data_IF_226917701847
#
_entry.id   IF_226917701847
#
_cell.length_a   1.000
_cell.length_b   1.000
_cell.length_c   1.000
_cell.angle_alpha   90.00
_cell.angle_beta   90.00
_cell.angle_gamma   90.00
#
_symmetry.space_group_name_H-M   'P 1'
#
loop_
_entity.id
_entity.type
_entity.pdbx_description
1 polymer ?
#
# COMPACT_ATOMS: atom_id res chain seq x y z
N UNK A 1 5.95 -22.68 3.62
CA UNK A 1 5.74 -23.16 1.96
C UNK A 1 5.12 -22.13 1.47
N UNK A 2 5.81 -22.08 0.59
CA UNK A 2 6.03 -20.03 -0.29
C UNK A 2 4.29 -20.21 -1.01
N UNK A 3 3.98 -18.94 -1.07
CA UNK A 3 2.58 -18.47 -0.94
C UNK A 3 2.30 -19.06 -2.76
N UNK A 4 3.55 -18.96 -3.74
CA UNK A 4 3.00 -19.80 -4.54
C UNK A 4 2.72 -21.60 -4.75
N UNK A 5 3.04 -22.06 -4.02
CA UNK A 5 2.80 -23.30 -3.31
C UNK A 5 1.35 -23.35 -2.68
N UNK A 6 0.99 -22.73 -2.12
CA UNK A 6 -0.35 -22.40 -1.53
C UNK A 6 -1.38 -22.01 -2.29
N UNK A 7 -1.27 -21.33 -3.35
CA UNK A 7 -2.36 -21.23 -4.54
C UNK A 7 -2.23 -21.70 -5.56
N UNK A 8 -1.14 -22.44 -5.98
CA UNK A 8 -1.35 -23.37 -7.43
C UNK A 8 -1.65 -22.69 -8.48
N UNK A 9 -1.78 -21.41 -8.55
CA UNK A 9 -1.44 -20.62 -9.17
C UNK A 9 -0.61 -20.42 -10.34
N UNK A 10 -0.38 -20.61 -11.38
CA UNK A 10 0.90 -20.06 -12.59
C UNK A 10 1.00 -18.96 -12.73
N UNK A 11 2.19 -19.05 -12.96
CA UNK A 11 2.54 -17.32 -13.34
C UNK A 11 1.70 -17.05 -14.56
N UNK A 12 1.25 -16.00 -14.57
CA UNK A 12 0.54 -14.93 -15.43
C UNK A 12 1.28 -14.83 -16.77
N UNK A 13 1.06 -15.11 -17.80
CA UNK A 13 1.62 -14.66 -19.15
C UNK A 13 1.18 -13.17 -19.23
N UNK A 14 2.25 -12.25 -19.24
CA UNK A 14 1.95 -10.98 -20.22
C UNK A 14 0.91 -10.68 -21.56
N UNK A 15 0.15 -10.07 -21.01
CA UNK A 15 -0.93 -9.70 -22.53
C UNK A 15 -0.11 -9.34 -23.65
N UNK A 16 0.15 -9.40 -24.36
CA UNK A 16 0.83 -8.53 -25.54
C UNK A 16 0.92 -7.32 -25.90
N UNK A 17 2.20 -6.52 -26.50
CA UNK A 17 2.22 -5.33 -25.99
C UNK A 17 1.06 -4.76 -27.13
N UNK A 18 0.24 -4.30 -26.69
CA UNK A 18 -0.91 -3.45 -28.15
C UNK A 18 -0.33 -2.37 -28.62
N UNK A 19 -0.17 -2.20 -29.92
CA UNK A 19 0.03 -1.21 -30.44
C UNK A 19 -1.59 -0.30 -30.82
N UNK A 20 -2.47 -0.07 -29.61
CA UNK A 20 -3.43 1.26 -30.53
C UNK A 20 -3.36 2.49 -29.70
N UNK A 21 -3.66 3.61 -31.01
CA UNK A 21 -3.36 4.84 -30.27
C UNK A 21 -5.02 4.72 -29.87
N UNK A 22 -4.70 5.54 -28.32
CA UNK A 22 -5.24 5.89 -27.20
C UNK A 22 -6.69 6.51 -27.82
N UNK A 23 -7.87 6.52 -27.92
CA UNK A 23 -9.29 7.30 -28.12
C UNK A 23 -9.78 7.46 -26.84
N UNK A 24 -9.12 9.04 -26.18
CA UNK A 24 -9.79 9.14 -24.67
C UNK A 24 -10.96 9.69 -24.48
N UNK A 25 -11.44 8.76 -23.37
CA UNK A 25 -12.88 9.01 -23.29
C UNK A 25 -12.71 9.47 -21.43
N UNK A 26 -12.35 11.00 -21.80
CA UNK A 26 -13.05 11.77 -20.34
C UNK A 26 -14.10 11.55 -20.03
N UNK A 27 -14.33 11.12 -18.77
CA UNK A 27 -15.38 11.43 -17.86
C UNK A 27 -15.30 12.11 -16.57
N UNK A 28 -15.45 13.45 -16.88
CA UNK A 28 -15.27 14.43 -15.81
C UNK A 28 -16.55 14.31 -14.91
N UNK A 29 -16.17 13.50 -13.83
CA UNK A 29 -16.73 13.43 -12.61
C UNK A 29 -16.04 14.96 -11.59
N UNK A 30 -17.02 16.31 -11.73
CA UNK A 30 -16.75 17.22 -10.72
C UNK A 30 -17.21 16.70 -9.19
N UNK A 31 -15.92 16.67 -8.54
CA UNK A 31 -16.53 16.74 -6.92
C UNK A 31 -16.10 18.01 -6.16
N UNK A 32 -17.55 18.82 -5.68
CA UNK A 32 -16.92 20.29 -5.26
C UNK A 32 -16.27 19.74 -4.06
N UNK A 33 -14.84 19.93 -4.22
CA UNK A 33 -13.65 19.65 -2.85
C UNK A 33 -13.32 21.12 -2.81
N UNK A 34 -12.87 20.76 -1.27
CA UNK A 34 -12.17 22.61 -0.66
C UNK A 34 -10.72 22.82 -1.21
N UNK A 35 -10.14 23.92 -2.30
CA UNK A 35 -9.61 24.29 -2.36
C UNK A 35 -8.29 23.28 -2.07
N UNK A 36 -7.55 22.88 -3.37
CA UNK A 36 -6.34 22.29 -2.44
C UNK A 36 -5.51 23.20 -1.90
N UNK A 37 -5.32 23.10 -0.55
CA UNK A 37 -3.94 23.60 0.02
C UNK A 37 -2.66 23.23 -0.22
N UNK A 38 -2.27 23.70 -1.24
CA UNK A 38 -0.99 23.65 -1.64
C UNK A 38 0.33 23.24 -0.26
N UNK A 39 0.46 22.14 0.05
CA UNK A 39 1.42 22.47 1.09
C UNK A 39 2.69 22.46 1.13
N UNK A 40 3.21 23.47 1.26
CA UNK A 40 4.75 23.67 0.68
C UNK A 40 5.18 22.73 1.53
N UNK A 41 6.53 22.27 1.48
CA UNK A 41 6.88 21.38 2.27
C UNK A 41 7.58 21.89 3.24
N UNK A 42 7.09 21.46 4.43
CA UNK A 42 7.21 21.31 5.41
C UNK A 42 9.11 21.96 5.66
N UNK A 43 9.34 22.85 6.31
CA UNK A 43 10.90 23.13 6.80
C UNK A 43 11.31 22.85 7.70
N UNK A 44 11.73 21.51 7.85
CA UNK A 44 12.10 20.70 9.37
C UNK A 44 13.05 21.28 9.65
N UNK A 45 12.93 21.73 10.89
CA UNK A 45 14.42 22.25 11.88
C UNK A 45 14.96 21.16 12.23
N UNK A 46 16.34 21.43 12.44
CA UNK A 46 17.18 20.44 12.40
C UNK A 46 17.21 19.35 14.19
N UNK A 47 16.28 20.04 15.13
CA UNK A 47 15.76 19.37 16.38
C UNK A 47 14.59 17.82 15.58
N UNK A 48 14.18 17.70 14.66
CA UNK A 48 13.03 17.26 13.91
C UNK A 48 13.80 16.06 12.69
N UNK A 49 15.05 16.09 12.80
CA UNK A 49 15.83 15.32 11.73
C UNK A 49 16.22 13.81 12.80
N UNK A 50 15.51 12.83 12.39
CA UNK A 50 15.76 11.79 13.11
C UNK A 50 17.30 10.75 12.05
N UNK A 51 18.00 10.64 12.56
CA UNK A 51 18.63 9.79 12.78
C UNK A 51 18.28 8.49 12.38
N UNK A 52 18.13 8.02 11.17
CA UNK A 52 17.62 6.71 11.30
C UNK A 52 18.31 4.83 11.42
N UNK A 53 19.56 5.41 11.72
CA UNK A 53 20.49 4.20 11.97
C UNK A 53 19.99 4.07 13.95
N UNK A 54 19.51 5.17 14.59
CA UNK A 54 18.69 4.61 15.81
C UNK A 54 17.58 3.95 15.81
N UNK A 55 16.52 3.57 14.67
CA UNK A 55 15.48 2.25 14.51
C UNK A 55 16.13 1.52 13.83
N UNK A 56 17.42 1.19 13.13
CA UNK A 56 17.38 0.66 11.62
C UNK A 56 17.67 -0.85 12.71
N UNK A 57 17.77 -0.84 13.90
CA UNK A 57 18.01 -2.56 14.00
C UNK A 57 16.46 -3.05 14.24
N UNK A 58 15.58 -1.95 15.32
CA UNK A 58 14.23 -2.56 15.36
C UNK A 58 13.02 -3.03 13.94
N UNK A 59 13.37 -1.86 12.80
CA UNK A 59 13.20 -1.65 11.98
C UNK A 59 13.05 -3.19 10.93
N UNK A 60 14.32 -3.54 10.72
CA UNK A 60 14.82 -4.59 10.32
C UNK A 60 14.47 -5.96 10.75
N UNK A 61 14.07 -6.04 12.26
CA UNK A 61 13.46 -7.50 12.88
C UNK A 61 12.10 -6.69 12.72
N UNK A 62 11.23 -6.10 12.53
CA UNK A 62 9.95 -5.72 12.18
C UNK A 62 9.62 -6.07 10.51
N UNK A 63 10.73 -5.86 9.62
CA UNK A 63 9.95 -6.01 8.36
C UNK A 63 10.72 -7.95 8.29
N UNK A 64 11.42 -8.62 9.32
CA UNK A 64 11.73 -10.25 9.06
C UNK A 64 10.04 -10.74 9.83
N UNK A 65 10.06 -10.45 11.38
CA UNK A 65 9.56 -11.05 12.10
C UNK A 65 8.10 -11.00 11.61
N UNK A 66 7.26 -9.63 11.14
CA UNK A 66 5.66 -9.94 11.18
C UNK A 66 5.44 -10.59 9.76
N UNK A 67 6.15 -10.51 8.78
CA UNK A 67 5.56 -11.70 7.46
C UNK A 67 6.10 -13.34 8.08
N UNK A 68 7.19 -13.12 8.83
CA UNK A 68 7.58 -14.80 9.24
C UNK A 68 6.67 -15.39 10.45
N UNK A 69 6.21 -14.44 11.88
CA UNK A 69 5.27 -14.55 12.44
C UNK A 69 3.75 -14.81 11.56
N UNK A 70 3.16 -13.83 10.85
CA UNK A 70 2.12 -14.30 9.61
C UNK A 70 2.05 -15.88 9.46
N UNK A 71 3.14 -16.19 9.12
CA UNK A 71 3.27 -17.84 7.89
C UNK A 71 3.30 -18.47 9.22
N UNK A 72 3.88 -18.30 10.13
CA UNK A 72 3.75 -19.48 11.30
C UNK A 72 2.74 -19.67 12.33
N UNK A 73 3.07 -18.25 12.40
CA UNK A 73 1.88 -18.57 13.83
C UNK A 73 0.28 -17.75 13.54
N UNK A 74 0.31 -17.83 12.55
CA UNK A 74 -1.30 -17.53 12.02
C UNK A 74 -2.13 -17.85 13.13
N UNK A 75 -2.92 -16.96 13.65
CA UNK A 75 -4.01 -17.81 14.83
C UNK A 75 -4.92 -18.90 14.34
N UNK A 76 -4.81 -20.06 14.99
CA UNK A 76 -5.51 -20.70 14.77
C UNK A 76 -7.39 -20.60 15.61
N UNK A 77 -7.34 -19.17 15.99
CA UNK A 77 -8.41 -18.82 16.55
C UNK A 77 -9.39 -18.36 15.65
N UNK A 78 -10.69 -19.09 16.26
CA UNK A 78 -11.77 -19.00 15.03
C UNK A 78 -12.25 -17.84 14.36
N UNK A 79 -11.76 -16.32 15.22
CA UNK A 79 -11.89 -15.40 14.58
C UNK A 79 -11.46 -14.69 13.20
N UNK A 80 -10.16 -15.28 13.32
CA UNK A 80 -9.27 -14.77 12.27
C UNK A 80 -9.11 -16.13 11.09
N UNK A 81 -8.97 -17.29 11.72
CA UNK A 81 -8.77 -18.62 10.96
C UNK A 81 -9.22 -19.08 9.29
N UNK A 82 -9.61 -17.77 8.70
CA UNK A 82 -9.96 -18.12 7.33
C UNK A 82 -9.00 -18.18 6.11
N UNK A 83 -8.87 -19.02 5.31
CA UNK A 83 -8.09 -18.99 4.04
C UNK A 83 -7.45 -18.06 3.40
N UNK A 84 -8.98 -17.11 3.01
CA UNK A 84 -8.48 -15.62 2.72
C UNK A 84 -8.39 -14.56 3.47
N UNK A 85 -8.46 -14.53 4.67
CA UNK A 85 -7.75 -13.51 5.58
C UNK A 85 -6.28 -14.12 5.74
N UNK A 86 -5.97 -15.16 5.95
CA UNK A 86 -4.64 -15.50 5.84
C UNK A 86 -4.11 -14.78 4.33
N UNK A 87 -4.70 -15.51 3.23
CA UNK A 87 -3.80 -14.93 2.01
C UNK A 87 -3.84 -13.62 1.88
N UNK A 88 -4.35 -12.61 2.22
CA UNK A 88 -4.71 -11.16 2.03
C UNK A 88 -3.88 -10.22 3.09
N UNK A 89 -3.52 -11.00 4.68
CA UNK A 89 -3.14 -10.37 5.28
C UNK A 89 -1.34 -10.70 4.94
N UNK A 90 -1.35 -11.71 4.78
CA UNK A 90 0.37 -12.13 4.42
C UNK A 90 0.37 -11.60 3.44
N UNK A 91 -0.05 -11.67 2.55
CA UNK A 91 0.11 -10.59 1.03
C UNK A 91 0.45 -9.19 1.20
N UNK A 92 -0.38 -8.79 1.56
CA UNK A 92 -0.62 -7.42 2.30
C UNK A 92 0.68 -6.76 3.12
N UNK A 93 1.04 -7.86 4.17
CA UNK A 93 2.56 -7.55 4.75
C UNK A 93 3.21 -7.61 4.11
N UNK A 94 3.95 -8.76 3.28
CA UNK A 94 5.23 -9.03 2.17
C UNK A 94 4.98 -7.60 1.31
N UNK A 95 3.98 -7.42 0.44
CA UNK A 95 3.79 -6.07 -0.14
C UNK A 95 4.54 -4.97 0.60
N UNK A 96 3.90 -4.79 1.77
CA UNK A 96 4.61 -3.43 2.33
C UNK A 96 6.04 -3.60 2.78
N UNK A 97 6.43 -5.07 3.25
CA UNK A 97 8.23 -5.04 3.68
C UNK A 97 8.83 -4.76 2.43
N UNK A 98 8.60 -5.15 1.29
CA UNK A 98 9.32 -5.15 0.11
C UNK A 98 9.22 -3.99 -0.56
N UNK A 99 8.10 -3.22 -0.76
CA UNK A 99 8.14 -1.62 -0.81
C UNK A 99 8.86 -0.89 -0.06
N UNK A 100 8.52 -1.26 1.57
CA UNK A 100 9.63 -0.37 2.40
C UNK A 100 10.85 -0.71 2.41
N UNK A 101 11.60 -2.00 1.94
CA UNK A 101 12.91 -2.39 1.62
C UNK A 101 13.37 -1.90 0.15
N UNK A 102 12.58 -1.45 -0.66
CA UNK A 102 12.72 -1.09 -2.06
C UNK A 102 13.17 0.88 -1.48
N UNK A 103 12.05 1.20 -1.38
CA UNK A 103 12.31 2.60 -0.51
C UNK A 103 13.85 2.82 0.37
N UNK A 104 13.85 2.34 1.18
CA UNK A 104 15.33 2.21 1.75
C UNK A 104 16.42 2.37 1.11
N UNK A 105 16.68 1.29 -0.43
CA UNK A 105 17.71 1.50 -0.87
C UNK A 105 17.49 2.38 -2.29
N UNK A 106 16.62 2.67 -2.24
CA UNK A 106 16.36 3.90 -3.43
C UNK A 106 16.68 5.53 -2.67
N UNK A 107 16.43 5.52 -1.26
CA UNK A 107 16.87 6.07 0.00
C UNK A 107 18.45 6.44 0.06
N UNK A 108 18.96 5.28 -0.28
CA UNK A 108 20.22 5.32 0.64
C UNK A 108 21.64 6.14 0.52
N UNK A 109 22.02 7.11 1.48
CA UNK A 109 23.08 8.13 1.19
C UNK A 109 24.31 7.41 0.59
N UNK A 110 24.68 5.47 0.69
CA UNK A 110 26.03 5.03 0.24
C UNK A 110 25.85 4.49 -0.64
N UNK A 111 24.56 4.70 -1.34
CA UNK A 111 24.47 3.29 -3.25
C UNK A 111 26.09 3.67 -3.80
N UNK A 112 26.98 3.18 -4.05
CA UNK A 112 28.18 2.92 -4.94
C UNK A 112 27.35 2.44 -6.28
N UNK A 113 26.45 2.42 -6.05
CA UNK A 113 25.56 2.02 -7.69
C UNK A 113 24.78 2.75 -8.42
N UNK A 114 25.76 3.22 -9.46
CA UNK A 114 25.10 4.36 -10.12
C UNK A 114 23.98 4.59 -10.70
N UNK A 115 23.09 3.22 -10.98
CA UNK A 115 21.99 3.53 -11.28
C UNK A 115 20.88 3.75 -9.81
N UNK A 116 21.27 4.03 -8.55
CA UNK A 116 20.42 4.66 -7.92
C UNK A 116 20.97 6.15 -7.74
N UNK A 117 20.39 6.99 -8.74
CA UNK A 117 20.90 8.14 -8.57
C UNK A 117 20.06 8.91 -7.51
N UNK A 118 20.40 9.90 -6.94
CA UNK A 118 19.60 10.67 -6.07
C UNK A 118 18.36 11.28 -6.32
N UNK A 119 17.92 11.01 -7.44
CA UNK A 119 16.91 11.34 -8.42
C UNK A 119 15.65 10.51 -7.85
N UNK A 120 15.90 9.38 -8.21
CA UNK A 120 15.38 7.89 -7.59
C UNK A 120 14.24 7.98 -6.68
N UNK A 121 14.55 9.27 -5.69
CA UNK A 121 13.48 9.32 -4.27
C UNK A 121 12.82 9.57 -4.94
N UNK A 122 12.57 10.46 -6.27
CA UNK A 122 11.24 11.03 -6.24
C UNK A 122 10.30 9.80 -6.27
N UNK A 123 10.33 8.76 -6.79
CA UNK A 123 9.54 8.10 -6.83
C UNK A 123 9.00 7.21 -5.45
N UNK A 124 9.49 7.86 -4.25
CA UNK A 124 8.84 7.36 -3.03
C UNK A 124 7.78 7.71 -2.60
N UNK A 125 7.37 8.78 -3.19
CA UNK A 125 5.84 8.67 -2.87
C UNK A 125 4.75 7.82 -3.11
N UNK A 126 5.14 7.22 -4.54
CA UNK A 126 4.35 6.37 -5.32
C UNK A 126 4.38 5.09 -4.40
N UNK A 127 5.42 4.54 -3.94
CA UNK A 127 5.76 3.45 -2.80
C UNK A 127 4.78 3.53 -2.10
N UNK A 128 5.43 4.87 -1.40
CA UNK A 128 4.22 5.16 0.10
C UNK A 128 2.95 4.86 0.12
N UNK A 129 2.53 5.45 -1.39
CA UNK A 129 1.01 4.88 -1.23
C UNK A 129 0.53 3.59 -1.16
N UNK A 130 1.76 2.44 -2.29
CA UNK A 130 1.02 1.43 -1.90
C UNK A 130 0.99 1.02 -0.32
N UNK A 131 1.98 1.42 0.75
CA UNK A 131 2.12 1.23 1.55
C UNK A 131 0.68 1.85 2.70
N UNK A 132 0.56 2.88 2.11
CA UNK A 132 -0.72 3.81 2.66
C UNK A 132 -2.17 2.69 2.22
N UNK A 133 -2.56 2.37 1.12
CA UNK A 133 -2.86 1.61 0.64
C UNK A 133 -3.55 0.27 1.12
N UNK A 134 -2.36 -0.29 1.33
CA UNK A 134 -2.40 -1.65 2.20
C UNK A 134 -2.89 -1.37 3.74
N UNK A 135 -2.11 -0.08 4.57
CA UNK A 135 -2.78 0.02 5.96
C UNK A 135 -4.44 0.54 5.72
N UNK A 136 -4.92 1.03 4.22
CA UNK A 136 -6.46 1.09 5.15
C UNK A 136 -7.40 0.19 4.42
N UNK A 137 -6.76 -1.01 3.59
CA UNK A 137 -7.37 -2.24 3.75
C UNK A 137 -6.61 -3.24 4.52
N UNK A 138 -6.07 -2.97 5.39
CA UNK A 138 -5.78 -3.62 6.83
C UNK A 138 -6.67 -3.25 7.91
N UNK A 139 -6.23 -2.47 8.07
CA UNK A 139 -7.53 -1.50 9.05
C UNK A 139 -9.28 -1.88 8.79
N UNK A 140 -8.96 -1.89 7.26
CA UNK A 140 -10.83 -2.06 7.38
C UNK A 140 -11.15 -3.69 7.19
N UNK A 141 -10.64 -4.66 6.88
CA UNK A 141 -10.67 -5.74 7.01
C UNK A 141 -10.31 -6.21 8.62
N UNK A 142 -9.91 -5.44 8.97
CA UNK A 142 -9.94 -6.27 10.94
C UNK A 142 -11.39 -5.77 11.80
N UNK A 143 -12.15 -4.86 11.07
CA UNK A 143 -13.29 -4.68 11.70
C UNK A 143 -14.36 -6.15 11.49
N UNK A 144 -14.02 -6.66 10.45
CA UNK A 144 -14.86 -8.24 10.37
C UNK A 144 -14.02 -8.80 9.46
N UNK A 145 -13.00 -9.48 10.11
CA UNK A 145 -11.52 -9.80 9.15
C UNK A 145 -12.49 -11.27 8.16
N UNK A 146 -13.05 -12.39 8.66
CA UNK A 146 -13.45 -12.90 7.85
C UNK A 146 -14.48 -12.61 6.43
N UNK A 147 -15.21 -12.30 6.94
CA UNK A 147 -16.44 -11.57 6.23
C UNK A 147 -15.70 -10.68 4.95
N UNK A 148 -14.88 -9.75 5.51
CA UNK A 148 -14.30 -8.56 4.22
C UNK A 148 -12.88 -9.40 3.86
N UNK A 149 -12.73 -10.54 4.39
CA UNK A 149 -11.26 -11.59 3.58
C UNK A 149 -11.88 -11.93 2.52
N UNK A 150 -13.35 -12.66 2.71
CA UNK A 150 -13.80 -13.32 1.76
C UNK A 150 -14.45 -12.59 0.20
N UNK A 151 -15.13 -11.21 1.04
CA UNK A 151 -15.25 -9.95 0.10
C UNK A 151 -14.32 -9.62 -0.74
N UNK A 152 -12.94 -9.32 -0.39
CA UNK A 152 -11.98 -8.95 -0.81
C UNK A 152 -11.21 -9.80 -1.84
N UNK A 153 -11.28 -11.13 -1.83
CA UNK A 153 -11.32 -12.03 -2.59
C UNK A 153 -12.08 -12.60 -3.42
N UNK A 154 -13.40 -12.33 -3.36
CA UNK A 154 -14.55 -12.42 -4.07
C UNK A 154 -14.44 -11.11 -4.96
N UNK A 155 -14.33 -10.63 -4.58
CA UNK A 155 -14.05 -8.95 -5.55
C UNK A 155 -13.40 -9.20 -6.35
N UNK A 156 -12.04 -9.61 -6.15
CA UNK A 156 -11.04 -9.56 -6.77
C UNK A 156 -10.81 -10.74 -8.06
N UNK A 157 -11.37 -11.76 -7.61
CA UNK A 157 -12.28 -12.68 -8.86
C UNK A 157 -12.53 -12.20 -9.74
N UNK A 158 -13.73 -11.46 -9.12
CA UNK A 158 -14.82 -10.61 -10.34
C UNK A 158 -13.90 -9.48 -10.87
N UNK A 159 -13.16 -8.75 -10.64
CA UNK A 159 -12.63 -7.89 -11.04
C UNK A 159 -11.65 -8.95 -12.52
N UNK A 160 -11.07 -9.78 -12.00
CA UNK A 160 -10.25 -10.44 -13.22
C UNK A 160 -10.95 -10.87 -13.63
N UNK A 161 -12.52 -11.57 -13.77
CA UNK A 161 -13.22 -11.88 -15.06
C UNK A 161 -13.83 -11.09 -15.88
N UNK A 162 -13.70 -9.71 -15.33
CA UNK A 162 -14.42 -8.67 -16.24
C UNK A 162 -13.41 -8.30 -16.97
N UNK A 163 -12.66 -8.21 -16.22
CA UNK A 163 -11.19 -7.36 -17.33
C UNK A 163 -11.33 -9.01 -18.23
N UNK A 164 -10.84 -10.32 -18.43
CA UNK A 164 -10.67 -11.22 -19.07
C UNK A 164 -12.20 -11.49 -19.94
N UNK A 165 -13.03 -10.50 -19.38
CA UNK A 165 -14.67 -10.82 -20.35
C UNK A 165 -14.05 -9.96 -21.31
N UNK A 166 -13.49 -8.61 -20.89
CA UNK A 166 -13.13 -7.38 -21.97
C UNK A 166 -12.11 -7.70 -22.89
N UNK A 167 -11.29 -8.41 -22.25
CA UNK A 167 -10.02 -8.34 -23.16
C UNK A 167 -10.38 -9.37 -24.49
N UNK A 168 -11.22 -10.64 -23.92
CA UNK A 168 -11.39 -11.19 -25.12
C UNK A 168 -12.50 -10.43 -26.15
N UNK A 169 -13.02 -10.05 -25.39
CA UNK A 169 -14.52 -9.09 -26.48
C UNK A 169 -13.72 -8.32 -27.73
N UNK A 170 -12.77 -7.66 -27.24
CA UNK A 170 -11.85 -6.38 -27.87
C UNK A 170 -10.30 -6.90 -28.87
N UNK A 171 -9.76 -8.16 -28.36
CA UNK A 171 -8.35 -9.14 -28.72
C UNK A 171 -8.68 -10.32 -28.81
N UNK A 172 -10.18 -11.17 -29.01
CA UNK A 172 -9.61 -12.48 -29.28
C UNK A 172 -9.79 -12.86 -30.89
N UNK A 173 -9.80 -11.89 -31.54
CA UNK A 173 -9.25 -12.04 -33.06
C UNK A 173 -8.40 -12.11 -33.23
N UNK A 174 -7.11 -11.20 -32.30
CA UNK A 174 -5.59 -11.30 -32.17
C UNK A 174 -4.99 -12.42 -31.94
N UNK A 175 -4.52 -13.33 -32.77
CA UNK A 175 -3.57 -14.48 -32.41
C UNK A 175 -2.73 -14.06 -31.58
N UNK A 176 -2.24 -12.92 -31.19
CA UNK A 176 -1.38 -12.59 -30.26
C UNK A 176 -1.59 -12.93 -28.37
N UNK A 177 -3.03 -12.29 -28.82
CA UNK A 177 -4.10 -12.94 -27.62
C UNK A 177 -4.34 -13.81 -27.07
N UNK A 178 -3.98 -14.87 -27.99
CA UNK A 178 -4.55 -16.47 -27.96
C UNK A 178 -3.92 -16.85 -26.44
N UNK A 179 -2.51 -17.43 -26.47
CA UNK A 179 -1.87 -17.72 -25.09
C UNK A 179 -2.52 -17.02 -23.94
N UNK A 180 -2.85 -15.84 -24.00
CA UNK A 180 -2.85 -14.80 -22.83
C UNK A 180 -4.36 -15.34 -22.07
N UNK A 181 -4.73 -15.54 -23.37
CA UNK A 181 -6.39 -15.92 -22.70
C UNK A 181 -6.99 -17.36 -22.34
N UNK A 182 -5.99 -17.97 -22.92
CA UNK A 182 -6.28 -19.23 -22.56
C UNK A 182 -5.48 -19.26 -21.10
N UNK A 183 -4.41 -18.56 -20.58
CA UNK A 183 -3.57 -18.71 -19.32
C UNK A 183 -4.79 -18.06 -18.46
N UNK A 184 -5.69 -17.13 -18.88
CA UNK A 184 -6.24 -16.01 -17.61
C UNK A 184 -7.22 -17.06 -17.65
N UNK A 185 -7.93 -17.83 -18.40
CA UNK A 185 -9.41 -18.65 -18.19
C UNK A 185 -8.50 -19.56 -17.11
N UNK A 186 -7.24 -20.46 -17.16
CA UNK A 186 -6.75 -21.16 -16.72
C UNK A 186 -6.65 -21.05 -15.14
N UNK A 187 -6.06 -19.55 -14.96
CA UNK A 187 -6.09 -19.18 -13.90
C UNK A 187 -7.43 -18.32 -12.92
N UNK A 188 -7.97 -18.16 -14.19
CA UNK A 188 -9.73 -17.53 -13.59
C UNK A 188 -10.05 -19.25 -13.03
N UNK A 189 -10.09 -19.88 -13.78
CA UNK A 189 -10.79 -21.00 -12.38
C UNK A 189 -9.99 -21.51 -11.35
N UNK A 190 -8.61 -21.62 -11.63
CA UNK A 190 -7.73 -22.16 -10.38
C UNK A 190 -8.04 -21.30 -9.01
N UNK A 191 -8.46 -20.13 -9.50
CA UNK A 191 -8.92 -18.66 -8.35
C UNK A 191 -10.41 -19.46 -7.97
N UNK A 192 -11.21 -19.82 -8.59
CA UNK A 192 -12.54 -20.02 -8.26
C UNK A 192 -12.76 -21.08 -7.03
N UNK A 193 -11.89 -22.01 -8.04
CA UNK A 193 -11.68 -23.18 -7.01
C UNK A 193 -10.87 -23.16 -5.60
N UNK A 194 -9.94 -22.28 -5.46
CA UNK A 194 -9.42 -21.69 -4.42
C UNK A 194 -10.36 -20.98 -3.17
N UNK A 195 -11.31 -20.31 -4.15
CA UNK A 195 -12.05 -19.25 -3.31
C UNK A 195 -13.23 -20.33 -2.64
N UNK A 196 -13.34 -21.56 -3.60
CA UNK A 196 -14.59 -22.54 -3.47
C UNK A 196 -15.54 -21.80 -3.43
N UNK A 197 -16.16 -20.85 -4.40
CA UNK A 197 -17.53 -20.61 -4.59
C UNK A 197 -17.86 -20.78 -6.75
N UNK A 198 -19.13 -21.24 -6.59
CA UNK A 198 -19.29 -21.22 -8.04
C UNK A 198 -18.89 -19.74 -9.06
N UNK A 199 -19.19 -19.33 -10.10
CA UNK A 199 -18.49 -18.24 -10.83
C UNK A 199 -19.43 -17.28 -11.01
N UNK A 200 -20.96 -18.23 -11.21
CA UNK A 200 -21.97 -17.20 -10.81
C UNK A 200 -22.31 -16.37 -9.71
N UNK A 201 -21.41 -17.09 -8.61
CA UNK A 201 -21.94 -16.99 -7.15
C UNK A 201 -20.74 -15.03 -7.63
N UNK A 202 -19.76 -15.81 -8.17
CA UNK A 202 -18.76 -14.60 -7.39
C UNK A 202 -18.73 -13.61 -8.49
N UNK A 203 -19.29 -13.57 -9.89
CA UNK A 203 -20.26 -12.08 -10.66
C UNK A 203 -20.71 -11.52 -9.92
N UNK A 204 -22.28 -12.16 -9.30
CA UNK A 204 -22.90 -11.27 -8.13
C UNK A 204 -22.13 -10.85 -7.16
N UNK A 205 -20.72 -10.75 -6.46
CA UNK A 205 -20.49 -10.64 -6.00
C UNK A 205 -20.34 -8.48 -6.08
N UNK A 206 -20.75 -7.89 -4.80
CA UNK A 206 -19.93 -6.30 -4.48
C UNK A 206 -18.74 -6.29 -5.21
N UNK A 207 -18.31 -5.18 -6.10
CA UNK A 207 -16.72 -4.95 -5.73
C UNK A 207 -16.13 -4.39 -4.29
N UNK A 208 -14.76 -4.39 -4.54
CA UNK A 208 -13.84 -3.91 -3.27
C UNK A 208 -14.56 -2.19 -3.32
N UNK A 209 -14.55 -1.98 -1.75
CA UNK A 209 -14.63 -0.52 -1.66
C UNK A 209 -12.86 0.47 -2.14
N UNK A 210 -12.53 1.33 -2.43
CA UNK A 210 -12.33 2.35 -2.65
C UNK A 210 -11.56 3.06 -1.38
N UNK A 211 -10.73 3.32 -0.72
CA UNK A 211 -10.32 4.24 0.53
C UNK A 211 -12.03 5.04 0.50
N UNK A 212 -12.18 5.95 -0.04
CA UNK A 212 -13.02 6.71 0.30
C UNK A 212 -14.47 6.37 0.78
N UNK A 213 -15.03 4.77 -0.23
CA UNK A 213 -15.76 4.29 0.07
C UNK A 213 -15.72 3.48 1.47
N UNK A 214 -14.54 2.95 1.70
CA UNK A 214 -14.05 2.36 3.26
C UNK A 214 -13.89 3.13 4.30
N UNK A 215 -14.28 4.48 3.75
CA UNK A 215 -14.04 5.61 4.99
C UNK A 215 -16.01 5.96 5.29
N UNK A 216 -16.84 6.15 4.02
CA UNK A 216 -17.97 5.96 3.98
C UNK A 216 -19.04 5.01 4.57
N UNK A 217 -18.40 3.82 4.87
CA UNK A 217 -19.25 2.44 5.22
C UNK A 217 -18.60 1.87 6.72
N UNK A 218 -17.09 2.62 7.10
CA UNK A 218 -17.47 2.07 8.67
C UNK A 218 -18.35 3.17 9.65
N UNK A 219 -19.13 2.26 10.16
CA UNK A 219 -19.64 2.83 11.49
C UNK A 219 -19.36 3.26 12.41
N UNK A 220 -17.83 2.98 13.15
CA UNK A 220 -16.67 3.46 13.57
C UNK A 220 -16.24 4.80 13.63
N UNK A 221 -16.84 5.90 14.78
CA UNK A 221 -16.40 7.26 14.05
C UNK A 221 -14.83 7.56 14.03
N UNK A 222 -14.61 7.12 15.41
CA UNK A 222 -12.87 7.05 15.94
C UNK A 222 -12.46 6.32 14.33
N UNK A 223 -12.44 5.34 13.70
CA UNK A 223 -12.08 4.67 12.56
C UNK A 223 -12.28 6.03 10.97
N UNK A 224 -13.20 6.14 11.18
CA UNK A 224 -13.53 7.38 10.12
C UNK A 224 -12.89 8.49 10.22
N UNK A 225 -12.91 8.83 11.52
CA UNK A 225 -12.11 10.21 11.88
C UNK A 225 -10.15 9.64 11.42
N UNK A 226 -9.75 8.78 11.23
CA UNK A 226 -8.49 8.32 11.09
C UNK A 226 -8.25 8.28 9.87
N UNK A 227 -9.08 7.58 9.28
CA UNK A 227 -9.36 7.26 7.55
C UNK A 227 -9.11 8.40 6.99
N UNK A 228 -10.21 9.67 7.51
CA UNK A 228 -10.55 11.29 6.74
C UNK A 228 -8.38 11.75 7.35
N UNK A 229 -8.01 11.40 8.53
CA UNK A 229 -7.00 11.75 8.38
C UNK A 229 -5.44 11.36 7.62
N UNK A 230 -5.74 10.27 7.61
CA UNK A 230 -4.82 9.53 6.22
C UNK A 230 -5.15 9.82 4.84
N UNK A 231 -6.22 10.06 5.02
CA UNK A 231 -6.96 11.19 2.98
C UNK A 231 -5.86 12.53 3.22
N UNK A 232 -6.11 13.14 4.18
CA UNK A 232 -5.83 14.87 4.16
C UNK A 232 -4.74 14.85 4.17
N UNK A 233 -3.67 13.72 4.93
CA UNK A 233 -2.61 14.04 5.39
C UNK A 233 -1.31 13.34 4.42
N UNK A 234 -1.52 11.90 3.65
CA UNK A 234 -1.21 11.24 3.00
C UNK A 234 -1.72 11.21 1.82
N UNK A 235 -3.13 10.58 1.33
CA UNK A 235 -3.39 10.09 0.24
C UNK A 235 -3.51 10.76 -0.73
N UNK A 236 -3.50 11.89 -0.43
CA UNK A 236 -3.91 12.91 -1.49
C UNK A 236 -3.00 13.56 -2.42
N UNK A 237 -1.68 13.47 -1.47
CA UNK A 237 0.00 13.97 -2.18
C UNK A 237 0.27 12.94 -3.24
N UNK A 238 0.19 11.95 -2.15
CA UNK A 238 1.18 10.74 -2.70
C UNK A 238 0.03 9.92 -3.95
N UNK A 239 -1.52 10.65 -3.96
CA UNK A 239 -2.40 10.49 -5.12
C UNK A 239 -1.88 11.64 -6.37
N UNK A 240 -1.26 12.36 -5.71
CA UNK A 240 -1.44 13.22 -6.87
C UNK A 240 0.37 13.06 -7.40
N UNK A 241 1.36 12.92 -6.74
CA UNK A 241 2.36 12.68 -7.83
C UNK A 241 2.38 11.56 -8.74
N UNK A 242 1.76 10.64 -7.75
CA UNK A 242 1.18 8.94 -8.45
C UNK A 242 0.50 9.54 -9.53
N UNK A 243 -0.20 9.98 -10.27
CA UNK A 243 -1.11 10.44 -11.28
C UNK A 243 -0.58 10.97 -11.89
N UNK A 244 0.60 11.85 -11.59
CA UNK A 244 1.62 13.06 -12.40
C UNK A 244 0.44 14.40 -12.44
N UNK A 245 -0.23 14.38 -11.74
CA UNK A 245 -0.99 15.90 -11.53
C UNK A 245 -0.32 16.87 -11.24
N UNK A 246 -0.91 18.31 -11.97
CA UNK A 246 0.22 19.12 -12.18
C UNK A 246 0.57 19.54 -10.38
N UNK A 247 -0.24 19.28 -8.99
CA UNK A 247 0.21 19.79 -7.95
C UNK A 247 1.42 18.66 -7.65
N UNK A 248 0.99 17.63 -8.08
CA UNK A 248 2.10 16.49 -7.75
C UNK A 248 3.59 16.72 -8.58
N UNK A 249 3.49 17.37 -9.74
CA UNK A 249 4.47 17.86 -11.02
C UNK A 249 5.40 18.57 -9.83
N UNK A 250 4.92 19.60 -9.61
CA UNK A 250 5.19 21.16 -8.71
C UNK A 250 6.16 20.06 -7.93
N UNK A 251 6.06 19.51 -6.80
CA UNK A 251 6.86 19.25 -5.83
C UNK A 251 8.05 18.11 -6.65
N UNK A 252 7.54 17.05 -8.08
CA UNK A 252 8.80 16.79 -8.01
C UNK A 252 9.88 17.21 -9.35
N UNK A 253 9.55 18.18 -10.14
CA UNK A 253 10.17 18.86 -11.24
C UNK A 253 11.02 20.00 -10.56
N UNK A 254 9.90 20.72 -9.30
CA UNK A 254 11.01 21.54 -8.59
C UNK A 254 12.51 21.24 -8.30
N UNK A 255 12.51 20.10 -7.65
CA UNK A 255 13.64 19.72 -7.15
C UNK A 255 14.57 18.97 -8.24
N UNK A 256 14.34 18.59 -9.01
CA UNK A 256 14.80 18.16 -10.96
C UNK A 256 15.50 19.50 -11.66
N UNK A 257 14.51 20.19 -11.45
CA UNK A 257 15.48 21.78 -11.61
C UNK A 257 16.64 22.34 -10.88
N UNK A 258 16.26 22.07 -9.39
CA UNK A 258 17.34 23.04 -8.70
C UNK A 258 18.87 21.85 -8.51
N UNK A 259 18.48 20.58 -8.83
CA UNK A 259 19.61 19.27 -8.53
C UNK A 259 20.38 19.71 -10.27
N UNK A 260 19.55 20.26 -11.21
CA UNK A 260 20.20 20.65 -12.69
C UNK A 260 21.12 22.11 -12.23
N UNK A 261 21.15 22.69 -11.36
CA UNK A 261 22.13 23.59 -11.22
C UNK A 261 22.84 23.61 -10.65
N UNK A 262 22.86 22.21 -9.83
CA UNK A 262 24.07 21.91 -8.62
C UNK A 262 23.62 22.16 -7.32
N UNK A 263 21.97 22.40 -7.35
CA UNK A 263 21.27 22.45 -5.98
C UNK A 263 20.85 21.47 -5.80
N UNK A 264 21.67 20.26 -4.86
CA UNK A 264 20.93 19.07 -4.22
C UNK A 264 19.80 19.35 -2.80
N UNK A 265 20.13 20.82 -2.49
CA UNK A 265 19.42 20.39 -0.91
C UNK A 265 17.95 19.90 -0.64
N UNK A 266 16.84 20.48 -2.06
CA UNK A 266 15.97 20.58 -1.76
C UNK A 266 15.27 19.15 -2.13
N UNK A 267 16.16 18.37 -2.83
CA UNK A 267 15.97 16.56 -3.20
C UNK A 267 16.49 16.19 -1.99
N UNK A 268 17.14 16.51 -1.22
CA UNK A 268 17.95 15.95 0.04
C UNK A 268 16.25 15.82 1.04
N UNK A 269 15.74 17.04 1.61
CA UNK A 269 14.75 17.00 2.00
C UNK A 269 13.46 16.83 1.72
N UNK A 270 13.29 16.54 0.52
CA UNK A 270 12.30 15.65 -0.22
C UNK A 270 12.31 14.28 0.18
N UNK A 271 13.38 13.55 -0.05
CA UNK A 271 14.19 12.41 0.10
C UNK A 271 13.69 11.84 1.87
N UNK A 272 14.35 12.77 2.78
CA UNK A 272 14.29 12.80 4.27
C UNK A 272 13.01 12.88 4.50
N UNK A 273 11.86 13.95 3.78
CA UNK A 273 10.28 13.55 4.06
C UNK A 273 9.88 12.27 3.90
N UNK A 274 9.99 11.90 2.79
CA UNK A 274 9.46 11.22 2.02
C UNK A 274 9.63 9.57 2.57
N UNK A 275 11.04 9.36 3.11
CA UNK A 275 11.62 8.55 4.27
C UNK A 275 10.72 8.23 5.46
N UNK A 276 10.44 9.24 5.94
CA UNK A 276 9.78 9.58 7.80
C UNK A 276 8.77 8.98 7.16
N UNK A 277 7.89 10.02 6.03
CA UNK A 277 6.18 9.30 5.92
C UNK A 277 6.19 7.79 5.92
N UNK A 278 6.98 7.22 4.95
CA UNK A 278 6.96 5.73 4.53
C UNK A 278 7.52 5.37 5.98
N UNK A 279 8.47 5.25 6.88
CA UNK A 279 8.32 5.25 8.10
C UNK A 279 7.31 4.73 8.93
N UNK A 280 6.64 5.78 8.72
CA UNK A 280 5.14 6.17 9.71
C UNK A 280 4.67 5.23 9.22
N UNK A 281 4.37 4.88 8.41
CA UNK A 281 3.11 4.32 7.53
C UNK A 281 3.53 2.73 7.66
N UNK A 282 4.77 2.46 7.95
CA UNK A 282 5.21 1.09 7.87
C UNK A 282 4.49 0.90 9.22
N UNK A 283 5.29 1.40 10.26
CA UNK A 283 4.99 1.15 11.84
C UNK A 283 3.47 1.61 12.03
N UNK A 284 2.80 2.14 11.81
CA UNK A 284 1.06 1.83 11.60
C UNK A 284 0.55 1.26 11.19
N UNK A 285 1.23 0.50 10.08
CA UNK A 285 0.45 -1.13 9.34
C UNK A 285 0.91 -2.28 10.50
N UNK A 286 1.99 -2.57 10.51
CA UNK A 286 2.37 -3.15 12.03
C UNK A 286 1.82 -3.02 12.93
N UNK A 287 1.59 -1.69 13.67
CA UNK A 287 1.22 -1.75 14.50
C UNK A 287 -0.56 -2.29 14.54
N UNK A 288 -1.24 -1.54 13.32
CA UNK A 288 -2.76 -2.82 13.24
C UNK A 288 -2.86 -4.13 13.14
N UNK A 289 -1.59 -4.62 12.97
CA UNK A 289 -1.26 -6.17 13.00
C UNK A 289 -1.33 -6.67 14.02
N UNK A 290 -0.15 -6.20 15.26
CA UNK A 290 0.09 -6.49 16.36
C UNK A 290 -1.37 -6.13 17.27
N UNK A 291 -1.92 -4.76 17.21
CA UNK A 291 -2.95 -4.86 18.43
C UNK A 291 -4.28 -5.56 17.98
N UNK A 292 -4.67 -6.22 16.53
CA UNK A 292 -5.25 -7.02 16.30
C UNK A 292 -5.25 -8.33 16.35
N UNK A 293 -4.20 -9.02 16.09
CA UNK A 293 -3.41 -10.04 16.10
C UNK A 293 -2.41 -10.39 17.69
N UNK A 294 -1.72 -9.72 17.93
CA UNK A 294 -0.81 -9.57 19.20
C UNK A 294 0.30 -11.28 18.70
N UNK A 295 0.90 -10.86 17.77
CA UNK A 295 2.10 -11.53 17.44
C UNK A 295 3.27 -11.81 17.85
N UNK A 296 3.52 -10.51 18.39
CA UNK A 296 4.44 -10.83 20.35
C UNK A 296 5.38 -9.56 19.40
N UNK A 297 5.48 -8.74 18.69
CA UNK A 297 6.07 -7.31 18.28
C UNK A 297 5.97 -6.21 18.89
N UNK A 298 5.31 -5.92 19.90
CA UNK A 298 4.82 -4.87 20.60
C UNK A 298 6.31 -4.02 21.32
N UNK A 299 7.48 -4.23 21.79
CA UNK A 299 8.36 -4.02 21.97
C UNK A 299 9.21 -3.43 20.99
N UNK A 300 9.77 -4.09 19.84
CA UNK A 300 10.21 -2.94 18.87
C UNK A 300 9.03 -1.89 18.26
N UNK A 301 7.90 -2.20 17.70
CA UNK A 301 7.22 -1.18 17.79
C UNK A 301 6.49 0.08 19.22
N UNK A 302 6.93 0.18 20.25
CA UNK A 302 7.20 0.78 21.13
C UNK A 302 8.11 1.73 21.34
N UNK A 303 9.06 0.79 20.85
CA UNK A 303 10.40 1.33 20.41
C UNK A 303 10.43 2.65 19.39
N UNK A 304 9.90 2.38 18.09
CA UNK A 304 10.45 2.88 16.99
C UNK A 304 9.22 4.10 17.28
N UNK A 305 7.99 3.70 17.74
CA UNK A 305 7.04 5.31 18.16
C UNK A 305 7.88 6.08 18.67
N UNK A 306 8.01 5.69 20.23
CA UNK A 306 9.03 6.67 20.96
C UNK A 306 10.07 7.86 20.41
N UNK A 307 10.75 6.76 19.30
CA UNK A 307 11.60 7.87 18.65
C UNK A 307 11.06 8.34 17.59
N UNK A 308 10.13 7.85 16.85
CA UNK A 308 9.57 8.70 15.81
C UNK A 308 8.85 10.03 16.86
N UNK A 309 7.97 9.90 17.88
CA UNK A 309 7.15 10.91 18.19
C UNK A 309 8.76 12.07 18.83
N UNK A 310 9.29 11.68 19.38
CA UNK A 310 10.47 12.82 19.57
C UNK A 310 10.56 13.55 18.85
N UNK A 311 11.07 13.06 17.39
CA UNK A 311 11.27 13.80 16.12
C UNK A 311 10.58 14.36 15.36
N UNK A 312 8.75 13.92 15.82
CA UNK A 312 7.80 14.13 14.80
C UNK A 312 6.58 14.52 15.03
N UNK A 313 6.03 15.75 14.71
CA UNK A 313 4.82 15.45 15.80
C UNK A 313 3.64 14.84 15.14
N UNK A 314 3.69 14.53 13.49
CA UNK A 314 2.71 13.88 12.76
C UNK A 314 3.37 12.60 13.53
N UNK A 315 4.36 12.11 14.09
CA UNK A 315 3.91 10.96 14.41
C UNK A 315 3.44 10.73 15.65
N UNK A 316 3.44 11.76 16.48
CA UNK A 316 2.33 11.78 18.14
C UNK A 316 0.99 11.87 17.29
N UNK A 317 0.62 12.49 16.39
CA UNK A 317 -0.77 12.73 16.17
C UNK A 317 -1.22 11.43 15.89
N UNK A 318 -0.73 10.59 14.63
CA UNK A 318 -0.97 9.31 14.45
C UNK A 318 -1.33 8.18 15.58
N UNK A 319 -0.27 8.34 16.35
CA UNK A 319 -0.29 7.39 17.38
C UNK A 319 -0.94 7.67 18.69
N UNK A 320 -1.88 8.91 18.66
CA UNK A 320 -2.58 9.54 19.58
C UNK A 320 -4.33 9.28 19.27
N UNK A 321 -3.94 9.74 17.78
CA UNK A 321 -5.61 9.50 16.96
C UNK A 321 -5.81 8.11 16.91
N UNK A 322 -4.86 7.44 16.67
CA UNK A 322 -5.40 5.96 16.81
C UNK A 322 -5.33 4.92 17.62
N UNK A 323 -4.86 5.29 18.91
CA UNK A 323 -4.99 5.58 20.10
C UNK A 323 -4.21 4.13 20.57
N UNK A 324 -2.90 4.88 19.89
CA UNK A 324 -1.75 2.71 19.78
C UNK A 324 -1.22 3.06 21.69
N UNK A 325 -1.28 4.11 22.73
CA UNK A 325 -0.94 3.50 23.64
C UNK A 325 -1.74 2.35 24.49
N UNK A 326 -2.70 1.97 24.09
CA UNK A 326 -4.26 1.39 24.80
C UNK A 326 -3.86 0.03 23.75
N UNK A 327 -3.35 0.12 22.79
CA UNK A 327 -3.82 -1.13 21.76
C UNK A 327 -2.29 -1.54 21.56
N UNK A 328 -1.32 -1.88 21.86
CA UNK A 328 -0.30 -2.30 21.99
C UNK A 328 -0.28 -2.19 23.72
N UNK A 329 -0.51 -3.70 24.07
CA UNK A 329 -0.38 -3.71 25.36
C UNK A 329 0.68 -5.02 25.46
#
# INVERSE_FOLDING_TARGET
MTLQNYLGIGAFSTPPATRRGSKNSGANHALRHNPPRIKLLPVVKPKYVLDFKLIKDQINRLLESVPNKLELEWPKSRTASSDPAFLVLLGTANIVSNTFKAIRLLCSDKSQDWRLRPEMALVVPTLARTILDALYICIFLFKDLPSRADWYVCSGWKELAEYIDRARRDYASDPDWAEYLIDADTNLASLAKLIAKPPDELRRTRWWPTPHKMNSSTKSPTTAAFFGYLNDWFYREFSQVSHGSLPGLIHTVGALRDLAKGEAAKLEQLRGYYSMQAVMLLITFYSEIEAELTIGVTSDLKYVWQMLIQHNPFAKEIYDRRGYANRLT
#
